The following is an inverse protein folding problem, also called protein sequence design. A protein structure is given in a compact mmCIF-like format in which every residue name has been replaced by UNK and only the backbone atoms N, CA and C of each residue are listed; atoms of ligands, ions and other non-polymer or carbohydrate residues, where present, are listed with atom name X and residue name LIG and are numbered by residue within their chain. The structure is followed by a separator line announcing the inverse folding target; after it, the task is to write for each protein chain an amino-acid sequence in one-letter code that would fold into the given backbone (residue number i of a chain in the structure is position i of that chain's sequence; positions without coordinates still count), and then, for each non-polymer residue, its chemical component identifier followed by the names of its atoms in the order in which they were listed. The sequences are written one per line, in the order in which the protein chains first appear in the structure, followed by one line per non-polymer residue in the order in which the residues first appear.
data_IF_004545291140
#
_entry.id   IF_004545291140
#
_cell.length_a   1.000
_cell.length_b   1.000
_cell.length_c   1.000
_cell.angle_alpha   90.00
_cell.angle_beta   90.00
_cell.angle_gamma   90.00
#
_symmetry.space_group_name_H-M   'P 1'
#
loop_
_entity.id
_entity.type
_entity.pdbx_description
1 polymer ?
#
# COMPACT_ATOMS: atom_id res chain seq x y z
N UNK A 1 11.21 -5.08 22.86
CA UNK A 1 11.83 -4.81 21.30
C UNK A 1 10.60 -5.41 20.51
N UNK A 2 10.36 -4.71 19.79
CA UNK A 2 9.43 -4.88 18.79
C UNK A 2 9.58 -5.94 17.86
N UNK A 3 9.43 -6.68 17.33
CA UNK A 3 9.91 -7.72 16.78
C UNK A 3 8.67 -7.51 15.34
N UNK A 4 9.21 -8.14 14.31
CA UNK A 4 8.68 -8.67 12.71
C UNK A 4 7.25 -8.94 13.12
N UNK A 5 6.85 -10.00 13.79
CA UNK A 5 6.10 -11.13 14.38
C UNK A 5 4.86 -9.57 15.07
N UNK A 6 5.36 -8.61 15.72
CA UNK A 6 4.35 -7.43 15.91
C UNK A 6 3.37 -6.85 14.82
N UNK A 7 3.45 -6.72 13.68
CA UNK A 7 3.64 -6.58 12.80
C UNK A 7 2.39 -7.40 11.77
N UNK A 8 1.33 -6.56 11.44
CA UNK A 8 0.19 -7.65 10.48
C UNK A 8 0.33 -6.61 9.81
N UNK A 9 0.70 -7.17 8.50
CA UNK A 9 0.45 -6.85 6.64
C UNK A 9 -1.00 -6.88 6.24
N UNK A 10 -1.64 -6.05 5.38
CA UNK A 10 -2.53 -6.04 4.75
C UNK A 10 -2.36 -5.55 3.31
N UNK A 11 -1.84 -5.98 2.43
CA UNK A 11 -1.99 -5.51 0.84
C UNK A 11 -3.27 -5.09 0.33
N UNK A 12 -3.68 -4.71 -0.57
CA UNK A 12 -4.54 -3.93 -0.88
C UNK A 12 -4.60 -4.50 -2.54
N UNK A 13 -5.37 -5.64 -2.87
CA UNK A 13 -5.32 -6.69 -4.10
C UNK A 13 -6.51 -6.00 -4.80
N UNK A 14 -7.73 -4.74 -4.16
CA UNK A 14 -8.50 -4.41 -5.14
C UNK A 14 -8.01 -3.07 -6.10
N UNK A 15 -9.28 -3.50 -7.38
CA UNK A 15 -8.80 -1.88 -8.25
C UNK A 15 -9.49 -2.51 -9.34
N UNK A 16 -10.59 -1.85 -10.36
CA UNK A 16 -10.59 -2.13 -11.94
C UNK A 16 -9.46 -2.40 -12.90
N UNK A 17 -8.41 -1.79 -12.68
CA UNK A 17 -7.30 -1.68 -13.38
C UNK A 17 -7.62 -1.06 -14.77
N UNK A 18 -8.14 -0.42 -15.08
CA UNK A 18 -8.68 0.36 -16.49
C UNK A 18 -7.82 0.73 -17.31
N UNK A 19 -6.69 1.28 -16.77
CA UNK A 19 -5.66 1.63 -17.37
C UNK A 19 -4.65 0.28 -18.22
N UNK A 20 -4.82 -0.71 -17.90
CA UNK A 20 -4.29 -1.48 -18.03
C UNK A 20 -4.77 -2.68 -18.94
N UNK A 21 -6.21 -2.57 -19.29
CA UNK A 21 -6.45 -2.74 -20.72
C UNK A 21 -5.98 -3.40 -21.65
N UNK A 22 -5.72 -4.66 -22.38
CA UNK A 22 -6.81 -5.65 -22.27
C UNK A 22 -6.06 -6.65 -21.11
N UNK A 23 -5.07 -6.42 -20.14
CA UNK A 23 -4.50 -7.05 -18.96
C UNK A 23 -5.64 -7.45 -18.29
N UNK A 24 -6.24 -6.21 -18.06
CA UNK A 24 -6.82 -6.51 -16.76
C UNK A 24 -8.87 -6.53 -17.10
N UNK A 25 -8.91 -7.42 -18.26
CA UNK A 25 -10.02 -7.73 -18.33
C UNK A 25 -10.64 -8.93 -17.67
N UNK A 26 -9.79 -9.87 -17.66
CA UNK A 26 -10.67 -10.97 -16.87
C UNK A 26 -9.66 -11.47 -15.65
N UNK A 27 -8.94 -10.01 -14.56
CA UNK A 27 -8.15 -10.37 -13.78
C UNK A 27 -8.24 -9.29 -12.80
N UNK A 28 -7.95 -8.78 -11.50
CA UNK A 28 -7.42 -7.85 -10.94
C UNK A 28 -6.45 -7.17 -11.26
N UNK A 29 -5.86 -6.03 -11.45
CA UNK A 29 -4.58 -5.08 -11.08
C UNK A 29 -2.91 -5.85 -10.95
N UNK A 30 -3.59 -6.60 -9.35
CA UNK A 30 -2.51 -7.28 -9.14
C UNK A 30 -2.15 -8.41 -9.62
N UNK A 31 -2.80 -8.89 -10.65
CA UNK A 31 -3.26 -10.61 -10.98
C UNK A 31 -2.58 -10.30 -12.62
N UNK A 32 -2.21 -9.46 -13.07
CA UNK A 32 -0.83 -8.88 -13.92
C UNK A 32 0.22 -9.30 -14.12
N UNK A 33 0.35 -10.38 -15.23
CA UNK A 33 1.90 -11.14 -14.91
C UNK A 33 2.81 -10.20 -15.39
N UNK A 34 4.04 -10.32 -14.72
CA UNK A 34 4.84 -9.71 -14.84
C UNK A 34 6.16 -10.79 -14.96
N UNK A 35 7.07 -10.35 -15.85
CA UNK A 35 8.11 -11.03 -16.03
C UNK A 35 7.84 -12.80 -16.31
N UNK A 36 7.21 -12.84 -16.60
CA UNK A 36 6.29 -14.49 -17.45
C UNK A 36 5.87 -15.39 -15.99
N UNK A 37 6.35 -15.48 -15.08
CA UNK A 37 5.64 -16.20 -13.98
C UNK A 37 5.22 -15.53 -12.95
N UNK A 38 5.92 -14.91 -12.21
CA UNK A 38 5.53 -13.50 -11.14
C UNK A 38 3.90 -12.87 -11.82
N UNK A 39 3.45 -11.97 -11.01
CA UNK A 39 2.40 -10.69 -10.77
C UNK A 39 2.67 -9.78 -10.08
N UNK A 40 2.01 -8.49 -10.31
CA UNK A 40 2.29 -7.53 -9.57
C UNK A 40 2.31 -7.98 -7.81
N UNK A 41 1.31 -8.31 -7.91
CA UNK A 41 1.01 -8.52 -6.28
C UNK A 41 2.89 -9.59 -5.31
N UNK A 42 3.21 -10.22 -6.08
CA UNK A 42 4.34 -11.23 -6.01
C UNK A 42 5.38 -9.67 -5.45
N UNK A 43 5.48 -8.35 -5.54
CA UNK A 43 6.09 -7.09 -5.60
C UNK A 43 6.05 -7.43 -3.76
N UNK A 44 4.98 -6.77 -3.49
CA UNK A 44 4.44 -6.21 -1.94
C UNK A 44 4.53 -7.52 -1.28
N UNK A 45 4.28 -8.45 -1.47
CA UNK A 45 4.39 -9.65 -1.06
C UNK A 45 5.91 -10.39 -0.31
N UNK A 46 6.99 -10.40 -1.50
CA UNK A 46 7.75 -10.54 -1.51
C UNK A 46 9.12 -9.57 -0.49
N UNK A 47 9.20 -8.58 -0.88
CA UNK A 47 9.23 -7.24 0.27
C UNK A 47 9.05 -7.68 1.53
N UNK A 48 7.52 -8.02 1.64
CA UNK A 48 7.53 -8.37 3.53
C UNK A 48 8.33 -9.72 3.37
N UNK A 49 8.34 -10.82 2.89
CA UNK A 49 9.10 -12.02 2.98
C UNK A 49 10.66 -11.35 3.57
N UNK A 50 11.21 -10.61 2.47
CA UNK A 50 12.41 -10.36 2.91
C UNK A 50 12.64 -9.50 3.97
N UNK A 51 11.69 -8.69 4.49
CA UNK A 51 12.10 -8.03 5.48
C UNK A 51 11.58 -9.19 7.00
N UNK A 52 11.05 -10.53 6.74
CA UNK A 52 10.50 -11.40 7.80
C UNK A 52 9.12 -10.77 8.19
N UNK A 53 8.36 -10.03 7.43
CA UNK A 53 7.06 -10.29 7.55
C UNK A 53 6.52 -10.94 6.99
N UNK A 54 5.70 -12.12 7.95
CA UNK A 54 5.19 -13.27 7.39
C UNK A 54 3.72 -13.01 7.69
N UNK A 55 3.28 -12.54 8.44
CA UNK A 55 1.60 -12.66 8.83
C UNK A 55 0.86 -11.36 7.63
N UNK A 56 0.49 -11.76 6.47
CA UNK A 56 -0.28 -11.06 5.75
C UNK A 56 -1.55 -11.55 5.04
N UNK A 57 -2.75 -10.32 5.14
CA UNK A 57 -3.77 -10.80 4.56
C UNK A 57 -3.67 -10.03 3.20
N UNK A 58 -4.38 -10.14 2.07
CA UNK A 58 -4.26 -10.16 0.94
C UNK A 58 -5.68 -9.71 0.83
N UNK A 59 -6.02 -8.16 0.96
CA UNK A 59 -7.57 -7.59 0.38
C UNK A 59 -7.97 -7.83 -0.71
N UNK A 60 -9.18 -8.41 -1.41
CA UNK A 60 -9.29 -8.78 -2.79
C UNK A 60 -10.76 -8.21 -2.82
N UNK A 61 -11.53 -7.91 -4.42
CA UNK A 61 -13.02 -7.39 -4.27
C UNK A 61 -13.09 -7.48 -6.19
N UNK A 62 -12.41 -7.08 -7.01
CA UNK A 62 -12.78 -7.49 -8.28
C UNK A 62 -11.79 -8.47 -9.16
N UNK A 63 -12.87 -9.30 -9.62
CA UNK A 63 -11.79 -9.92 -10.54
C UNK A 63 -10.85 -10.76 -10.01
N UNK A 64 -10.86 -11.70 -8.61
CA UNK A 64 -9.93 -11.93 -7.64
C UNK A 64 -9.66 -12.93 -8.00
N UNK A 65 -10.41 -13.93 -8.87
CA UNK A 65 -10.58 -15.41 -8.77
C UNK A 65 -8.70 -15.93 -9.06
N UNK A 66 -8.50 -15.13 -10.33
CA UNK A 66 -6.94 -15.54 -10.90
C UNK A 66 -6.09 -14.99 -9.54
N UNK A 67 -6.13 -14.01 -8.88
CA UNK A 67 -5.26 -13.03 -7.47
C UNK A 67 -5.43 -14.45 -6.55
N UNK A 68 -6.31 -14.82 -6.33
CA UNK A 68 -6.77 -15.79 -5.07
C UNK A 68 -5.74 -16.68 -5.15
N UNK A 69 -6.32 -17.99 -6.52
CA UNK A 69 -5.82 -18.60 -7.19
C UNK A 69 -4.05 -18.94 -7.14
N UNK A 70 -3.55 -17.77 -7.18
CA UNK A 70 -2.29 -17.32 -7.97
C UNK A 70 -1.59 -17.30 -5.90
N UNK A 71 -1.87 -16.64 -5.13
CA UNK A 71 -1.43 -16.40 -3.33
C UNK A 71 -1.69 -17.78 -3.22
N UNK A 72 -2.39 -18.63 -2.91
CA UNK A 72 -3.11 -20.12 -2.36
C UNK A 72 -2.08 -21.05 -3.03
N UNK A 73 -1.44 -20.94 -4.06
CA UNK A 73 -0.66 -21.72 -5.06
C UNK A 73 1.00 -21.70 -4.66
N UNK A 74 1.26 -19.86 -4.58
CA UNK A 74 2.43 -19.55 -4.54
C UNK A 74 3.25 -19.81 -3.00
N UNK A 75 2.65 -18.90 -2.27
CA UNK A 75 2.50 -19.15 -0.89
C UNK A 75 2.12 -19.69 0.50
N UNK A 76 3.11 -20.71 0.04
CA UNK A 76 2.80 -21.87 1.34
C UNK A 76 3.58 -21.97 2.46
N UNK A 77 3.53 -21.12 4.08
CA UNK A 77 4.52 -21.32 4.85
C UNK A 77 4.11 -22.80 5.19
N UNK A 78 5.15 -23.27 6.03
CA UNK A 78 5.22 -24.47 6.83
C UNK A 78 4.23 -24.41 8.43
N UNK A 79 3.63 -25.50 8.40
CA UNK A 79 2.70 -25.57 9.86
C UNK A 79 3.76 -25.17 10.72
N UNK A 80 4.91 -25.17 10.61
CA UNK A 80 5.78 -24.72 12.43
C UNK A 80 5.96 -23.67 11.82
N UNK A 81 6.13 -22.56 11.14
CA UNK A 81 6.22 -21.28 10.82
C UNK A 81 5.01 -20.50 11.38
N UNK A 82 5.39 -19.51 12.42
CA UNK A 82 4.07 -18.76 13.03
C UNK A 82 3.41 -17.33 12.00
N UNK A 83 3.16 -18.11 10.77
CA UNK A 83 3.28 -16.60 9.46
C UNK A 83 1.77 -17.45 8.71
N UNK A 84 1.16 -16.56 8.40
CA UNK A 84 0.37 -17.18 7.29
C UNK A 84 0.14 -15.75 5.87
N UNK A 85 -0.54 -16.32 5.02
CA UNK A 85 -0.46 -15.38 3.69
C UNK A 85 -1.99 -16.17 3.05
N UNK A 86 -2.99 -15.23 3.57
CA UNK A 86 -4.23 -15.50 3.31
C UNK A 86 -5.27 -14.22 2.62
N UNK A 87 -6.15 -14.71 1.83
CA UNK A 87 -6.87 -13.87 0.85
C UNK A 87 -8.24 -13.59 1.54
N UNK A 88 -8.44 -12.03 2.33
CA UNK A 88 -10.04 -11.83 2.44
C UNK A 88 -10.53 -11.49 1.20
N UNK A 89 -11.70 -11.93 0.58
CA UNK A 89 -12.49 -11.11 -0.07
C UNK A 89 -13.53 -10.46 0.53
N UNK A 90 -13.69 -9.23 -0.14
CA UNK A 90 -14.99 -7.96 0.19
C UNK A 90 -16.56 -9.47 0.19
N UNK A 91 -16.84 -9.46 1.71
CA UNK A 91 -18.17 -10.25 1.68
C UNK A 91 -19.62 -9.24 1.73
N UNK A 92 -20.03 -9.92 1.05
CA UNK A 92 -22.21 -9.30 1.71
C UNK A 92 -22.22 -9.97 2.89
N UNK A 93 -22.69 -8.81 3.80
CA UNK A 93 -23.04 -9.27 4.85
C UNK A 93 -24.54 -8.83 5.29
N UNK A 94 -25.54 -9.33 6.31
CA UNK A 94 -26.84 -9.04 6.47
C UNK A 94 -27.16 -7.56 6.77
N UNK A 95 -25.67 -6.92 6.81
CA UNK A 95 -25.28 -5.23 7.49
C UNK A 95 -25.63 -4.47 5.85
N UNK A 96 -25.76 -4.82 4.57
CA UNK A 96 -25.18 -4.39 3.77
C UNK A 96 -24.31 -5.48 2.35
N UNK A 97 -24.75 -5.05 1.57
CA UNK A 97 -24.10 -5.16 -0.10
C UNK A 97 -22.93 -4.40 -0.22
N UNK A 98 -22.30 -3.66 0.52
CA UNK A 98 -21.54 -2.97 -0.32
C UNK A 98 -20.41 -3.27 -0.35
N UNK A 99 -19.51 -2.88 -1.24
CA UNK A 99 -18.36 -3.01 -1.74
C UNK A 99 -17.49 -1.86 -0.81
N UNK A 100 -16.38 -2.26 -0.68
CA UNK A 100 -15.60 -1.12 -0.38
C UNK A 100 -15.49 -0.17 -1.25
N UNK A 101 -15.51 1.14 -0.40
CA UNK A 101 -15.79 2.34 -0.82
C UNK A 101 -14.12 2.97 -1.49
N UNK A 102 -13.34 2.48 -1.18
CA UNK A 102 -11.65 2.66 -0.82
C UNK A 102 -10.58 2.30 -0.13
N UNK A 103 -9.36 2.58 -0.08
CA UNK A 103 -8.58 1.60 0.32
C UNK A 103 -8.72 1.82 1.89
N UNK A 104 -8.81 2.97 2.63
CA UNK A 104 -9.01 2.71 4.15
C UNK A 104 -10.77 2.36 4.46
N UNK A 105 -11.17 2.07 3.74
CA UNK A 105 -12.86 1.42 3.76
C UNK A 105 -12.81 -0.26 3.30
N UNK A 106 -11.64 -0.57 3.10
CA UNK A 106 -11.85 -2.09 2.41
C UNK A 106 -10.57 -2.51 4.18
N UNK A 107 -9.75 -1.81 4.72
CA UNK A 107 -8.91 -1.84 5.40
C UNK A 107 -10.11 -2.37 7.22
N UNK A 108 -10.80 -1.07 7.24
CA UNK A 108 -11.92 -0.89 7.91
C UNK A 108 -12.83 -1.87 8.37
N UNK A 109 -13.79 -2.30 7.17
CA UNK A 109 -14.29 -3.51 6.94
C UNK A 109 -13.73 -4.86 7.01
N UNK A 110 -12.59 -4.52 6.65
CA UNK A 110 -11.68 -6.25 7.29
C UNK A 110 -11.43 -6.18 8.62
N UNK A 111 -10.95 -5.33 9.35
CA UNK A 111 -10.78 -5.37 11.02
C UNK A 111 -11.58 -6.11 11.57
N UNK A 112 -12.66 -7.12 11.25
CA UNK A 112 -13.30 -7.65 11.91
C UNK A 112 -12.85 -9.04 11.98
N UNK A 113 -11.90 -9.58 10.53
CA UNK A 113 -11.25 -10.68 10.21
C UNK A 113 -10.40 -10.86 11.53
N UNK A 114 -9.45 -9.38 11.82
CA UNK A 114 -8.02 -9.62 12.49
C UNK A 114 -8.19 -8.90 13.38
N UNK A 115 -9.14 -8.43 14.40
CA UNK A 115 -9.61 -7.98 15.69
C UNK A 115 -8.61 -8.67 16.68
N UNK A 116 -8.51 -9.91 16.12
CA UNK A 116 -8.54 -11.21 17.63
C UNK A 116 -6.91 -11.40 17.68
N UNK A 117 -6.03 -10.45 16.38
CA UNK A 117 -4.94 -11.08 15.91
C UNK A 117 -4.01 -9.74 17.09
N UNK A 118 -3.05 -9.97 17.69
CA UNK A 118 -2.01 -9.72 18.64
C UNK A 118 -1.44 -8.86 17.63
N UNK A 119 -1.37 -7.98 17.63
CA UNK A 119 -0.51 -6.95 16.45
C UNK A 119 -0.63 -5.56 17.08
N UNK A 120 0.99 -5.11 17.28
CA UNK A 120 1.00 -3.83 17.70
C UNK A 120 1.12 -2.62 16.55
N UNK A 121 1.10 -3.31 15.30
CA UNK A 121 1.21 -2.40 14.19
C UNK A 121 0.82 -3.03 12.85
N UNK A 122 0.40 -2.25 12.52
CA UNK A 122 -0.23 -2.20 10.77
C UNK A 122 0.72 -1.96 9.50
N UNK A 123 0.69 -2.59 8.74
CA UNK A 123 1.30 -2.48 7.16
C UNK A 123 0.80 -2.32 6.71
N UNK A 124 0.07 -1.19 5.41
CA UNK A 124 -0.89 -1.44 4.66
C UNK A 124 0.13 -0.90 3.67
N UNK A 125 -0.44 -1.88 2.12
CA UNK A 125 0.50 -1.65 0.92
C UNK A 125 -0.43 -2.12 -0.17
N UNK A 126 -0.20 -0.94 -0.67
CA UNK A 126 -0.98 -0.98 -2.17
C UNK A 126 -0.25 -2.50 -3.08
N UNK A 127 -0.94 -3.23 -3.48
CA UNK A 127 -0.26 -4.31 -4.54
C UNK A 127 -0.36 -4.38 -5.70
N UNK A 128 -0.52 -3.27 -6.29
CA UNK A 128 -0.79 -3.12 -7.64
C UNK A 128 0.28 -2.29 -8.35
N UNK A 129 1.79 -1.69 -7.75
CA UNK A 129 2.85 -0.82 -8.30
C UNK A 129 3.74 -2.15 -8.10
N UNK A 130 5.24 -2.04 -8.78
CA UNK A 130 6.38 -1.85 -8.96
C UNK A 130 7.09 -1.19 -8.41
N UNK A 131 7.90 -1.54 -7.27
CA UNK A 131 9.33 -1.02 -5.86
C UNK A 131 10.03 -1.87 -5.65
N UNK A 132 11.03 -1.13 -5.06
CA UNK A 132 11.76 -2.14 -3.80
C UNK A 132 11.93 -1.17 -2.96
N UNK A 133 11.31 -1.99 -1.34
CA UNK A 133 11.49 -1.06 -0.18
C UNK A 133 12.02 -2.24 1.08
N UNK A 134 12.84 -1.78 1.65
CA UNK A 134 12.84 -2.62 3.00
C UNK A 134 11.57 -1.89 3.87
N UNK A 135 10.90 -2.77 4.29
CA UNK A 135 9.79 -2.14 5.56
C UNK A 135 10.54 -2.18 6.62
N UNK A 136 11.59 -3.26 7.19
CA UNK A 136 11.76 -2.82 8.39
C UNK A 136 12.63 -1.43 8.56
N UNK A 137 13.55 -0.77 7.69
CA UNK A 137 13.28 0.51 7.83
C UNK A 137 12.26 1.58 7.76
N UNK A 138 10.78 1.55 7.49
CA UNK A 138 9.89 1.98 7.64
C UNK A 138 9.69 1.65 8.81
N UNK A 139 9.17 0.47 9.49
CA UNK A 139 8.85 0.41 10.74
C UNK A 139 9.57 1.16 11.72
N UNK A 140 11.24 0.56 11.80
CA UNK A 140 11.92 1.38 13.11
C UNK A 140 11.71 2.86 12.84
N UNK A 141 11.77 3.30 11.68
CA UNK A 141 11.68 5.01 11.22
C UNK A 141 9.99 5.32 12.16
N UNK A 142 9.23 4.49 12.02
CA UNK A 142 7.87 4.32 12.87
C UNK A 142 7.73 4.61 14.10
N UNK A 143 8.31 3.45 14.65
CA UNK A 143 8.77 3.31 16.17
C UNK A 143 9.63 4.32 16.86
N UNK A 144 10.88 4.77 16.12
CA UNK A 144 11.40 5.61 16.97
C UNK A 144 11.21 7.19 17.19
N UNK A 145 10.14 7.66 16.16
CA UNK A 145 9.81 8.74 15.91
C UNK A 145 8.56 9.00 16.75
N UNK A 146 7.63 8.08 17.22
CA UNK A 146 6.46 7.69 17.85
C UNK A 146 5.26 8.32 16.92
N UNK A 147 5.40 7.52 15.99
CA UNK A 147 4.58 8.22 14.78
C UNK A 147 2.71 7.34 15.36
N UNK A 148 2.01 8.45 14.79
CA UNK A 148 0.93 7.77 14.71
C UNK A 148 0.83 6.90 13.22
N UNK A 149 0.95 7.85 12.31
CA UNK A 149 0.69 7.01 10.76
C UNK A 149 2.00 7.79 10.25
N UNK A 150 2.83 6.55 9.40
CA UNK A 150 4.17 7.09 8.65
C UNK A 150 3.46 6.68 7.26
N UNK A 151 3.92 7.52 6.38
CA UNK A 151 3.80 7.31 5.08
C UNK A 151 5.17 7.31 4.15
N UNK A 152 4.87 6.36 3.40
CA UNK A 152 6.26 6.05 2.61
C UNK A 152 5.81 7.07 1.36
N UNK A 153 6.72 8.04 1.12
CA UNK A 153 6.27 9.22 -0.15
C UNK A 153 7.83 9.02 -1.08
N UNK A 154 7.51 9.79 -1.96
CA UNK A 154 8.53 9.68 -2.89
C UNK A 154 8.38 11.19 -3.85
N UNK A 155 9.80 11.62 -4.47
CA UNK A 155 9.53 13.01 -5.15
C UNK A 155 8.89 12.64 -6.57
N UNK A 156 8.25 13.29 -6.90
CA UNK A 156 7.81 13.17 -8.32
C UNK A 156 7.64 14.49 -9.11
N UNK A 157 7.46 14.72 -10.72
CA UNK A 157 7.14 15.87 -11.20
C UNK A 157 6.21 16.32 -11.16
N UNK A 158 5.81 17.78 -11.93
CA UNK A 158 4.77 18.15 -12.03
C UNK A 158 3.25 17.20 -12.40
N UNK A 159 4.09 17.04 -13.69
CA UNK A 159 3.20 16.05 -14.94
C UNK A 159 2.49 14.62 -13.81
N UNK A 160 3.20 14.45 -13.29
CA UNK A 160 2.83 12.86 -12.03
C UNK A 160 2.22 12.97 -10.78
N UNK A 161 2.43 14.12 -10.79
CA UNK A 161 1.78 14.76 -9.28
C UNK A 161 0.11 15.05 -9.54
N UNK A 162 -0.38 15.53 -10.83
CA UNK A 162 -1.86 15.25 -11.26
C UNK A 162 -2.41 14.17 -11.25
N UNK A 163 -1.34 12.76 -11.17
CA UNK A 163 -2.30 11.50 -10.71
C UNK A 163 -2.28 10.74 -9.41
N UNK A 164 -1.43 11.79 -8.64
CA UNK A 164 -0.86 11.11 -7.22
C UNK A 164 -1.67 12.06 -6.01
N UNK A 165 -1.77 10.86 -5.05
CA UNK A 165 -1.60 11.94 -3.24
C UNK A 165 -0.33 12.89 -3.47
N UNK A 166 -0.47 14.07 -2.92
CA UNK A 166 0.57 14.96 -2.64
C UNK A 166 0.38 15.57 -1.71
N UNK A 167 1.44 15.10 -0.75
CA UNK A 167 1.83 15.31 0.76
C UNK A 167 2.07 16.71 0.73
N UNK A 168 1.88 17.32 1.77
CA UNK A 168 2.70 18.78 2.60
C UNK A 168 3.02 18.06 3.65
N UNK A 169 4.58 18.67 3.79
CA UNK A 169 5.06 18.69 5.25
C UNK A 169 5.37 19.79 5.62
N UNK A 170 5.82 19.95 6.96
CA UNK A 170 6.63 20.61 7.60
C UNK A 170 8.25 20.50 7.89
N UNK A 171 8.85 21.26 8.42
CA UNK A 171 10.20 21.34 8.34
C UNK A 171 10.52 19.77 9.33
N UNK A 172 10.11 19.23 9.79
CA UNK A 172 10.29 18.14 10.95
C UNK A 172 9.65 16.64 9.88
N UNK A 173 8.99 17.22 8.62
CA UNK A 173 8.75 15.99 8.10
C UNK A 173 7.26 15.79 8.22
N UNK A 174 6.57 16.22 9.40
CA UNK A 174 4.90 15.87 9.89
C UNK A 174 3.95 16.24 8.48
N UNK A 175 3.13 15.09 8.17
CA UNK A 175 1.89 15.78 7.16
C UNK A 175 1.43 17.04 7.35
N UNK A 176 1.18 17.68 6.70
CA UNK A 176 0.47 18.74 7.83
C UNK A 176 -1.16 19.16 6.28
N UNK A 177 -0.94 18.24 5.31
CA UNK A 177 -1.87 18.64 4.12
C UNK A 177 -2.04 16.99 3.14
N UNK A 178 -2.93 16.71 2.51
CA UNK A 178 -2.79 16.48 1.55
C UNK A 178 -4.13 16.53 0.36
N UNK A 179 -3.31 16.40 -1.07
CA UNK A 179 -4.28 16.71 -2.04
C UNK A 179 -4.40 15.20 -3.05
N UNK A 180 -5.56 14.91 -3.22
CA UNK A 180 -5.64 13.46 -4.18
C UNK A 180 -5.60 14.56 -5.41
N UNK A 181 -4.66 14.04 -6.28
CA UNK A 181 -4.87 14.34 -7.94
C UNK A 181 -4.85 15.94 -8.47
N UNK A 182 -4.56 16.56 -7.54
CA UNK A 182 -4.57 18.46 -7.83
C UNK A 182 -4.63 18.63 -9.02
N UNK A 183 -4.87 19.75 -9.31
CA UNK A 183 -5.24 19.97 -10.77
C UNK A 183 -3.83 20.98 -11.04
N UNK A 184 -3.51 21.48 -11.97
CA UNK A 184 -2.41 22.44 -12.62
C UNK A 184 -2.57 23.84 -11.12
N UNK A 185 -3.67 24.39 -11.42
CA UNK A 185 -4.02 25.60 -10.92
C UNK A 185 -3.36 25.31 -9.21
N UNK A 186 -3.79 24.34 -8.62
CA UNK A 186 -3.64 23.76 -7.26
C UNK A 186 -2.18 23.27 -6.94
N UNK A 187 -1.46 22.50 -7.82
CA UNK A 187 -0.19 22.77 -7.86
C UNK A 187 0.54 23.60 -7.82
N UNK A 188 0.55 25.04 -8.57
CA UNK A 188 1.25 26.01 -8.54
C UNK A 188 1.06 26.40 -7.20
N UNK A 189 -0.02 26.32 -6.55
CA UNK A 189 -0.38 27.11 -5.55
C UNK A 189 0.92 25.84 -4.26
N UNK A 190 0.21 25.06 -4.00
CA UNK A 190 1.51 23.75 -3.39
C UNK A 190 2.69 24.13 -3.78
N UNK A 191 3.34 24.43 -4.82
CA UNK A 191 4.99 24.80 -5.31
C UNK A 191 5.11 26.40 -4.48
N UNK A 192 4.30 27.12 -4.11
CA UNK A 192 4.87 28.23 -3.97
C UNK A 192 5.08 28.13 -2.14
N UNK A 193 4.25 26.69 -1.55
CA UNK A 193 3.95 26.15 0.10
C UNK A 193 5.42 25.19 0.52
N UNK A 194 6.04 24.98 -0.88
CA UNK A 194 7.13 23.42 -0.17
C UNK A 194 8.21 24.38 0.76
N UNK A 195 8.39 23.94 1.80
CA UNK A 195 9.42 24.57 2.03
C UNK A 195 11.07 23.64 1.98
N UNK A 196 11.40 24.66 1.93
CA UNK A 196 12.86 24.53 0.85
C UNK A 196 13.99 23.97 2.05
N UNK A 197 13.79 22.38 2.30
CA UNK A 197 14.97 21.50 2.85
C UNK A 197 15.30 20.47 2.18
N UNK A 198 16.49 19.64 2.30
CA UNK A 198 16.91 18.54 1.83
C UNK A 198 16.21 17.25 2.56
N UNK A 199 14.97 17.35 3.24
CA UNK A 199 14.82 16.38 4.17
C UNK A 199 13.90 15.19 3.55
N UNK A 200 13.59 15.33 1.95
CA UNK A 200 12.52 14.65 1.19
C UNK A 200 13.20 14.15 -0.51
N UNK A 201 14.70 14.58 -0.63
CA UNK A 201 15.22 14.16 -1.94
C UNK A 201 14.04 15.03 -2.77
N UNK A 202 13.53 16.30 -2.35
CA UNK A 202 12.62 16.90 -3.58
C UNK A 202 14.20 18.00 -4.58
N UNK A 203 14.09 18.14 -5.77
CA UNK A 203 14.70 18.69 -6.66
C UNK A 203 13.75 19.47 -7.63
N UNK A 204 14.89 20.45 -8.35
CA UNK A 204 13.77 21.20 -9.19
C UNK A 204 12.65 20.68 -10.00
N UNK A 205 13.15 19.77 -10.67
CA UNK A 205 12.90 18.67 -11.92
C UNK A 205 11.83 17.64 -11.57
N UNK A 206 11.43 17.34 -9.67
CA UNK A 206 10.73 17.25 -8.69
C UNK A 206 10.17 17.55 -7.62
N UNK A 207 9.10 18.65 -7.54
CA UNK A 207 8.76 19.55 -6.38
C UNK A 207 7.79 19.26 -5.45
N UNK A 208 7.37 17.91 -5.58
CA UNK A 208 6.08 17.75 -5.02
C UNK A 208 6.49 16.30 -4.61
N UNK A 209 5.93 16.04 -3.26
CA UNK A 209 6.32 14.64 -2.49
C UNK A 209 4.53 13.47 -2.85
N UNK A 210 4.76 12.98 -3.71
CA UNK A 210 3.70 12.20 -3.40
C UNK A 210 3.25 10.84 -2.80
N UNK A 211 2.55 10.59 -2.01
CA UNK A 211 2.34 8.82 -1.16
C UNK A 211 2.14 7.91 -2.62
N UNK A 212 3.15 6.81 -2.17
CA UNK A 212 3.39 5.73 -2.51
C UNK A 212 2.14 4.87 -2.20
N UNK A 213 1.17 4.83 -1.06
CA UNK A 213 0.10 3.86 -0.63
C UNK A 213 0.72 2.77 -0.07
N UNK A 214 1.78 3.40 0.94
CA UNK A 214 2.49 2.09 1.94
C UNK A 214 2.13 3.54 3.00
N UNK A 215 1.82 2.42 4.13
CA UNK A 215 1.79 3.27 5.41
C UNK A 215 2.02 2.45 6.50
#
# INVERSE_FOLDING_TARGET
MTTMQDVLTIVLGGGRGTRLFPLTHLRSKPAVPLGGKYRLIDIPISNCLHAGLKRIYVLTQFNSASLNRHVAQTYRLDNFSEGFIEVLAAEQTPEGEQWFQGTADAVRQATRHFRNIDADYYLILAGDHVYRMDFGELIESHIERNADITIAAQPVTPEDATQMGILRCNSDAHVVGFDEKPNAERLSELHASVPSGPAAGLTPDKPFLASMGIY
#
